data_IF_654063148395
#
_entry.id   IF_654063148395
#
_cell.length_a   1.000
_cell.length_b   1.000
_cell.length_c   1.000
_cell.angle_alpha   90.00
_cell.angle_beta   90.00
_cell.angle_gamma   90.00
#
_symmetry.space_group_name_H-M   'P 1'
#
loop_
_entity.id
_entity.type
_entity.pdbx_description
1 polymer ?
#
# COMPACT_ATOMS: atom_id res chain seq x y z
N UNK A 1 -16.77 -6.39 57.73
CA UNK A 1 -15.33 -6.81 58.46
C UNK A 1 -15.22 -8.22 58.75
N UNK A 2 -14.47 -8.74 58.33
CA UNK A 2 -14.21 -10.19 58.50
C UNK A 2 -15.09 -11.39 58.74
N UNK A 3 -14.73 -12.56 58.73
CA UNK A 3 -13.85 -13.74 59.31
C UNK A 3 -14.45 -14.82 58.48
N UNK A 4 -13.56 -16.12 58.21
CA UNK A 4 -12.68 -16.21 57.86
C UNK A 4 -12.12 -18.11 57.62
N UNK A 5 -11.75 -18.44 56.17
CA UNK A 5 -11.39 -19.66 56.25
C UNK A 5 -11.27 -21.04 56.68
N UNK A 6 -12.16 -22.22 56.64
CA UNK A 6 -11.64 -23.51 56.42
C UNK A 6 -11.22 -24.34 55.54
N UNK A 7 -10.42 -25.06 54.94
CA UNK A 7 -10.22 -26.46 55.62
C UNK A 7 -8.96 -27.20 55.11
N UNK A 8 -8.36 -28.25 56.23
CA UNK A 8 -7.26 -28.56 56.13
C UNK A 8 -7.24 -30.21 55.40
N UNK A 9 -6.30 -30.56 55.11
CA UNK A 9 -5.78 -32.15 55.19
C UNK A 9 -6.38 -33.05 54.64
N UNK A 10 -6.13 -34.23 53.46
CA UNK A 10 -4.55 -34.91 54.09
C UNK A 10 -4.05 -36.43 53.62
N UNK A 11 -2.82 -36.50 53.52
CA UNK A 11 -2.10 -37.87 53.35
C UNK A 11 -2.68 -39.21 51.75
N UNK A 12 -1.66 -39.24 51.80
CA UNK A 12 -1.66 -40.79 50.92
C UNK A 12 -0.60 -41.10 49.84
N UNK A 13 0.15 -42.59 50.00
CA UNK A 13 1.30 -42.55 49.09
C UNK A 13 1.16 -43.66 48.12
N UNK A 14 1.70 -43.67 46.59
CA UNK A 14 2.36 -44.69 46.22
C UNK A 14 1.32 -46.23 45.89
N UNK A 15 1.28 -46.58 44.74
CA UNK A 15 1.80 -47.17 43.63
C UNK A 15 1.15 -47.25 42.27
N UNK A 16 1.62 -47.04 41.25
CA UNK A 16 0.86 -48.27 39.94
C UNK A 16 0.39 -47.69 38.64
N UNK A 17 0.69 -47.27 38.10
CA UNK A 17 0.56 -47.63 36.72
C UNK A 17 1.46 -47.43 35.43
N UNK A 18 2.06 -48.61 34.69
CA UNK A 18 2.66 -48.08 33.37
C UNK A 18 1.76 -47.68 32.39
N UNK A 19 2.15 -46.64 31.73
CA UNK A 19 0.92 -46.06 30.42
C UNK A 19 1.90 -46.52 29.60
N UNK A 20 1.59 -46.72 28.22
CA UNK A 20 2.48 -47.24 27.38
C UNK A 20 3.20 -46.42 26.31
N UNK A 21 4.28 -46.58 26.32
CA UNK A 21 5.19 -46.40 25.24
C UNK A 21 5.20 -46.92 23.89
N UNK A 22 3.96 -45.91 23.48
CA UNK A 22 4.28 -45.95 21.67
C UNK A 22 2.93 -45.03 21.30
N UNK A 23 3.40 -43.79 21.05
CA UNK A 23 2.46 -42.46 20.16
C UNK A 23 3.17 -41.26 19.75
N UNK A 24 4.79 -41.03 20.14
CA UNK A 24 5.24 -40.21 19.63
C UNK A 24 5.93 -40.58 18.69
N UNK A 25 5.73 -40.99 17.63
CA UNK A 25 6.85 -41.26 16.74
C UNK A 25 6.87 -39.70 16.16
N UNK A 26 8.58 -39.48 16.26
CA UNK A 26 8.55 -37.95 15.40
C UNK A 26 8.48 -38.43 14.07
N UNK A 27 7.29 -37.52 13.41
CA UNK A 27 7.26 -36.98 12.10
C UNK A 27 8.16 -35.88 12.68
N UNK A 28 9.90 -35.88 11.54
CA UNK A 28 10.70 -35.04 11.49
C UNK A 28 10.25 -34.25 10.24
N UNK A 29 9.54 -33.37 10.58
CA UNK A 29 9.65 -32.72 9.18
C UNK A 29 10.46 -31.96 9.11
N UNK A 30 11.64 -32.54 8.17
CA UNK A 30 12.36 -31.55 7.32
C UNK A 30 12.51 -30.24 7.35
N UNK A 31 13.03 -29.46 7.29
CA UNK A 31 13.07 -28.60 7.32
C UNK A 31 13.21 -28.56 5.72
N UNK A 32 11.93 -27.78 4.95
CA UNK A 32 12.30 -27.31 3.49
C UNK A 32 13.02 -26.22 3.35
N UNK A 33 14.17 -26.63 3.13
CA UNK A 33 15.68 -25.38 2.66
C UNK A 33 14.39 -24.76 1.88
N UNK A 34 14.44 -23.34 2.28
CA UNK A 34 14.04 -22.48 0.70
C UNK A 34 15.48 -21.90 0.26
N UNK A 35 15.31 -22.64 -0.92
CA UNK A 35 17.04 -22.56 -1.77
C UNK A 35 16.88 -21.20 -2.34
N UNK A 36 16.78 -20.29 -1.36
CA UNK A 36 17.13 -18.76 -1.41
C UNK A 36 18.11 -18.80 -2.60
N UNK A 37 18.24 -18.25 -3.46
CA UNK A 37 20.02 -17.51 -4.17
C UNK A 37 20.54 -16.80 -2.74
N UNK A 38 21.65 -18.00 -2.27
CA UNK A 38 22.35 -17.33 -1.37
C UNK A 38 23.61 -15.80 -2.74
N UNK A 39 22.30 -15.15 -2.87
CA UNK A 39 23.73 -13.61 -3.74
C UNK A 39 24.83 -13.53 -2.56
N UNK A 40 24.96 -13.65 -1.45
CA UNK A 40 26.44 -13.98 -0.62
C UNK A 40 27.10 -15.00 -1.64
N UNK A 41 27.99 -14.23 -2.28
CA UNK A 41 29.16 -14.97 -2.67
C UNK A 41 30.59 -14.74 -1.58
N UNK A 42 31.94 -15.74 -1.80
CA UNK A 42 33.05 -15.38 -1.06
C UNK A 42 33.59 -13.72 -1.44
N UNK A 43 33.57 -13.19 -0.45
CA UNK A 43 34.49 -11.86 -0.75
C UNK A 43 35.61 -11.68 -1.34
N UNK A 44 36.01 -10.96 -2.24
CA UNK A 44 36.82 -10.60 -3.38
C UNK A 44 38.12 -9.96 -2.66
N UNK A 45 38.99 -10.07 -2.78
CA UNK A 45 40.14 -9.15 -1.99
C UNK A 45 39.84 -7.87 -2.63
N UNK A 46 40.57 -6.63 -2.01
CA UNK A 46 40.42 -5.59 -2.34
C UNK A 46 40.39 -5.03 -3.86
N UNK A 47 39.63 -4.53 -4.62
CA UNK A 47 39.54 -3.60 -5.44
C UNK A 47 40.01 -1.81 -5.56
N UNK A 48 40.26 -1.39 -6.78
CA UNK A 48 40.64 -0.09 -7.09
C UNK A 48 39.79 0.92 -7.96
N UNK A 49 39.43 2.04 -7.45
CA UNK A 49 39.03 2.56 -8.59
C UNK A 49 39.79 3.01 -9.38
N UNK A 50 39.29 2.55 -10.76
CA UNK A 50 39.32 2.97 -12.23
C UNK A 50 38.96 4.37 -13.04
N UNK A 51 37.88 4.69 -12.84
CA UNK A 51 37.08 5.76 -13.35
C UNK A 51 35.61 6.05 -12.51
N UNK A 52 35.95 7.01 -12.33
CA UNK A 52 34.42 8.01 -11.76
C UNK A 52 33.40 8.74 -12.89
N UNK A 53 32.39 8.75 -12.98
CA UNK A 53 31.92 9.01 -14.23
C UNK A 53 30.12 9.59 -13.32
N UNK A 54 30.14 10.62 -12.60
CA UNK A 54 29.21 11.18 -11.80
C UNK A 54 29.19 9.93 -11.06
N UNK A 55 27.69 9.22 -10.79
CA UNK A 55 27.44 8.24 -9.78
C UNK A 55 27.86 6.78 -10.33
N UNK A 56 28.14 6.50 -11.37
CA UNK A 56 28.95 5.27 -11.94
C UNK A 56 30.27 5.42 -12.23
N UNK A 57 30.75 4.34 -10.94
CA UNK A 57 32.50 4.28 -10.55
C UNK A 57 32.61 2.84 -11.33
N UNK A 58 33.61 3.03 -11.52
CA UNK A 58 34.38 1.78 -12.56
C UNK A 58 35.28 1.37 -11.20
N UNK A 59 35.23 0.07 -10.86
CA UNK A 59 36.49 -0.95 -9.72
C UNK A 59 36.98 -1.63 -10.47
N UNK A 60 38.41 -1.76 -10.88
CA UNK A 60 39.32 -2.53 -11.26
C UNK A 60 39.96 -3.66 -10.02
N UNK A 61 39.83 -4.91 -10.09
CA UNK A 61 40.34 -5.91 -8.94
C UNK A 61 41.22 -6.73 -9.58
N UNK A 62 42.36 -7.47 -9.11
CA UNK A 62 43.45 -7.89 -9.36
C UNK A 62 43.38 -9.15 -9.67
N UNK A 63 42.26 -9.98 -9.40
CA UNK A 63 41.78 -11.48 -9.58
C UNK A 63 40.82 -11.47 -10.35
N UNK A 64 41.00 -12.77 -11.24
CA UNK A 64 39.84 -13.31 -12.25
C UNK A 64 37.93 -13.67 -11.29
N UNK A 65 38.35 -13.91 -9.99
CA UNK A 65 37.39 -13.83 -9.27
C UNK A 65 36.10 -12.16 -8.93
N UNK A 66 35.31 -11.89 -9.91
CA UNK A 66 34.76 -10.79 -9.40
C UNK A 66 33.53 -10.73 -8.73
N UNK A 67 33.18 -9.38 -8.26
CA UNK A 67 32.03 -9.56 -7.13
C UNK A 67 30.59 -9.77 -7.99
N UNK A 68 30.00 -10.48 -7.74
CA UNK A 68 28.52 -10.59 -8.14
C UNK A 68 28.00 -9.50 -8.61
N UNK A 69 27.42 -9.39 -9.34
CA UNK A 69 26.00 -8.50 -10.47
C UNK A 69 25.34 -8.43 -8.94
N UNK A 70 25.42 -7.25 -8.49
CA UNK A 70 23.91 -6.89 -7.41
C UNK A 70 25.10 -6.74 -5.66
N UNK A 71 25.95 -7.67 -5.76
CA UNK A 71 27.06 -7.28 -4.39
C UNK A 71 26.82 -5.61 -4.41
N UNK A 72 27.07 -5.21 -3.21
CA UNK A 72 27.99 -3.81 -2.33
C UNK A 72 29.25 -4.14 -2.04
N UNK A 73 29.81 -2.88 -2.67
CA UNK A 73 31.36 -2.27 -2.36
C UNK A 73 31.34 -1.55 -1.42
N UNK A 74 32.09 -1.22 -0.56
CA UNK A 74 32.66 -0.17 0.22
C UNK A 74 33.92 0.20 -0.22
N UNK A 75 33.96 1.66 -0.24
CA UNK A 75 35.03 2.14 -0.43
C UNK A 75 35.83 2.82 0.80
N UNK A 76 37.15 2.64 1.01
CA UNK A 76 37.75 2.80 2.16
C UNK A 76 38.09 4.06 2.09
N UNK A 77 38.31 4.11 3.50
CA UNK A 77 38.88 6.31 3.62
C UNK A 77 38.46 7.51 2.93
N UNK A 78 36.79 6.82 2.67
CA UNK A 78 36.01 8.18 2.24
C UNK A 78 36.13 9.51 2.99
N UNK A 79 36.07 10.42 2.73
CA UNK A 79 35.96 11.20 3.35
C UNK A 79 34.37 12.26 3.92
N UNK A 80 33.42 11.65 2.88
CA UNK A 80 32.46 12.29 3.32
C UNK A 80 31.90 10.87 4.57
N UNK A 81 32.33 10.08 4.87
CA UNK A 81 31.79 9.03 5.51
C UNK A 81 31.76 7.76 4.67
N UNK A 82 30.73 6.84 5.44
CA UNK A 82 30.21 5.16 4.42
C UNK A 82 29.68 5.86 2.99
N UNK A 83 30.64 5.18 2.20
CA UNK A 83 30.03 5.20 0.34
C UNK A 83 30.11 3.75 -0.15
N UNK A 84 28.68 3.18 -0.28
CA UNK A 84 28.33 2.26 -1.05
C UNK A 84 28.27 1.74 -2.44
N UNK A 85 29.03 1.23 -3.00
CA UNK A 85 28.45 1.23 -4.64
C UNK A 85 28.07 -0.33 -4.75
N UNK A 86 27.35 -0.32 -6.07
CA UNK A 86 26.43 -1.34 -5.82
C UNK A 86 27.07 -2.01 -7.46
N UNK A 87 27.15 -3.13 -7.59
CA UNK A 87 27.66 -3.86 -9.03
C UNK A 87 26.73 -4.04 -9.96
N UNK A 88 26.81 -3.14 -11.13
CA UNK A 88 25.32 -3.11 -12.22
C UNK A 88 25.95 -3.83 -13.09
N UNK A 89 27.06 -4.12 -13.37
CA UNK A 89 27.73 -5.07 -14.45
C UNK A 89 29.02 -5.11 -14.74
N UNK A 90 29.62 -6.70 -15.52
CA UNK A 90 30.97 -6.33 -15.57
C UNK A 90 31.20 -6.20 -17.07
N UNK A 91 32.48 -5.46 -16.87
CA UNK A 91 33.00 -4.41 -18.11
C UNK A 91 34.18 -5.50 -19.41
N UNK A 92 34.60 -6.41 -17.96
CA UNK A 92 36.08 -7.61 -18.59
C UNK A 92 36.83 -6.36 -18.28
N UNK A 93 38.09 -7.06 -18.48
CA UNK A 93 39.66 -6.59 -17.94
C UNK A 93 39.21 -7.01 -16.42
N UNK A 94 39.33 -7.79 -15.45
CA UNK A 94 38.48 -7.62 -14.31
C UNK A 94 38.26 -6.37 -13.47
N UNK A 95 37.29 -5.56 -14.60
CA UNK A 95 36.91 -4.32 -13.89
C UNK A 95 35.49 -4.50 -13.76
N UNK A 96 34.45 -4.24 -12.77
CA UNK A 96 32.60 -3.89 -12.64
C UNK A 96 32.77 -2.58 -12.67
N UNK A 97 31.58 -2.00 -13.16
CA UNK A 97 31.03 -0.70 -13.33
C UNK A 97 29.94 -0.69 -12.15
N UNK A 98 29.72 0.41 -11.05
CA UNK A 98 29.16 -0.07 -10.08
C UNK A 98 28.36 1.68 -10.04
N UNK A 99 27.18 1.56 -9.20
CA UNK A 99 26.33 2.73 -9.25
C UNK A 99 26.74 3.35 -7.46
N UNK A 100 27.35 4.04 -6.89
CA UNK A 100 27.31 4.70 -6.02
C UNK A 100 25.91 5.44 -4.83
N UNK A 101 25.83 4.76 -3.80
CA UNK A 101 24.53 4.90 -3.13
C UNK A 101 24.18 6.08 -2.56
N UNK A 102 25.32 7.44 -2.95
CA UNK A 102 25.58 8.12 -1.99
C UNK A 102 26.77 9.29 -3.22
N UNK A 103 27.11 10.48 -2.76
CA UNK A 103 27.61 11.86 -3.73
C UNK A 103 29.38 11.29 -4.00
N UNK A 104 29.85 11.35 -5.18
CA UNK A 104 31.20 10.76 -5.55
C UNK A 104 31.88 11.60 -5.80
N UNK A 105 32.05 12.83 -4.94
CA UNK A 105 32.75 13.75 -4.34
C UNK A 105 33.89 13.24 -3.40
N UNK A 106 35.20 13.61 -4.40
CA UNK A 106 36.70 13.49 -3.67
C UNK A 106 36.63 11.97 -3.59
N UNK A 107 36.58 11.08 -4.93
CA UNK A 107 36.69 10.14 -4.98
C UNK A 107 38.03 10.32 -5.85
N UNK A 108 38.99 9.64 -5.91
CA UNK A 108 40.24 9.40 -6.32
C UNK A 108 40.53 7.78 -7.36
N UNK A 109 40.96 7.94 -8.00
CA UNK A 109 41.84 6.48 -9.02
C UNK A 109 42.69 5.75 -8.12
N UNK A 110 42.33 4.63 -8.07
CA UNK A 110 43.52 4.08 -6.83
C UNK A 110 43.09 3.93 -5.87
N UNK A 111 42.14 4.63 -5.26
CA UNK A 111 41.46 4.35 -3.86
C UNK A 111 40.80 2.39 -3.68
N UNK A 112 41.17 2.19 -2.91
CA UNK A 112 40.99 1.22 -2.62
C UNK A 112 39.28 0.23 -2.06
N UNK A 113 38.87 -0.51 -2.92
CA UNK A 113 37.24 -0.47 -2.82
C UNK A 113 37.37 -2.22 -2.11
N UNK A 114 36.58 -2.51 -1.20
CA UNK A 114 36.17 -3.73 -0.86
C UNK A 114 35.15 -4.52 -0.90
N UNK A 115 34.84 -5.43 -1.41
CA UNK A 115 33.55 -5.68 -1.52
C UNK A 115 33.34 -6.81 -0.35
N UNK A 116 31.55 -6.14 -0.19
CA UNK A 116 31.22 -7.19 1.41
C UNK A 116 30.84 -8.45 1.24
N UNK A 117 30.71 -9.09 -0.64
CA UNK A 117 30.40 -10.30 -0.32
C UNK A 117 28.93 -10.59 -0.69
N UNK A 118 27.86 -9.89 -0.53
CA UNK A 118 26.80 -9.32 -0.52
C UNK A 118 26.33 -8.35 -1.37
N UNK A 119 24.72 -8.11 -1.74
CA UNK A 119 24.41 -6.97 -1.47
C UNK A 119 24.06 -6.41 -0.22
N UNK A 120 23.43 -5.14 -0.97
CA UNK A 120 23.34 -3.80 -0.12
C UNK A 120 22.42 -4.48 1.29
N UNK A 121 22.41 -4.73 2.63
CA UNK A 121 21.89 -5.19 3.71
C UNK A 121 21.34 -4.27 4.68
N UNK A 122 20.02 -4.36 4.69
CA UNK A 122 19.07 -3.35 5.74
C UNK A 122 18.62 -3.95 7.04
N UNK A 123 18.50 -3.40 8.12
CA UNK A 123 18.12 -3.71 9.52
C UNK A 123 16.35 -4.26 9.05
N UNK A 124 16.09 -5.49 9.59
CA UNK A 124 14.97 -5.90 9.60
C UNK A 124 14.38 -6.19 10.54
N UNK A 125 12.90 -6.55 11.20
CA UNK A 125 12.24 -6.66 12.12
C UNK A 125 11.14 -5.38 12.89
N UNK A 126 10.72 -5.54 14.22
CA UNK A 126 9.89 -4.73 14.72
C UNK A 126 10.93 -3.27 15.62
N UNK A 127 12.46 -3.69 15.12
CA UNK A 127 13.05 -2.88 15.76
C UNK A 127 13.36 -2.01 15.03
N UNK A 128 12.90 -1.70 13.37
CA UNK A 128 12.54 -0.86 12.80
C UNK A 128 11.62 -0.14 12.70
N UNK A 129 10.47 -0.17 13.54
CA UNK A 129 9.08 0.32 13.27
C UNK A 129 9.04 2.12 14.13
N UNK A 130 9.09 2.98 13.33
CA UNK A 130 9.01 4.10 13.91
C UNK A 130 10.26 4.88 13.71
N UNK A 131 11.27 4.15 12.95
CA UNK A 131 12.75 4.52 12.37
C UNK A 131 12.75 5.06 10.91
N UNK A 132 13.65 6.47 10.52
CA UNK A 132 13.65 6.52 9.41
C UNK A 132 14.84 5.71 9.08
N UNK A 133 14.94 5.51 7.62
CA UNK A 133 16.26 4.61 7.11
C UNK A 133 16.34 5.10 5.67
N UNK A 134 17.84 5.20 5.09
CA UNK A 134 18.28 5.14 3.80
C UNK A 134 18.36 4.17 3.36
N UNK A 135 18.94 4.49 2.16
CA UNK A 135 18.84 3.03 1.06
C UNK A 135 19.64 2.27 1.28
N UNK A 136 21.03 2.39 2.20
CA UNK A 136 22.05 1.39 3.12
C UNK A 136 21.70 0.57 4.10
N UNK A 137 20.29 0.93 4.95
CA UNK A 137 19.95 0.48 6.27
C UNK A 137 20.50 1.49 7.16
N UNK A 138 20.91 2.85 7.73
CA UNK A 138 21.37 3.46 8.46
C UNK A 138 20.32 4.65 8.50
N UNK A 139 20.20 4.56 9.95
CA UNK A 139 18.72 5.63 10.50
C UNK A 139 19.61 6.97 10.33
N UNK A 140 18.44 7.92 9.61
CA UNK A 140 19.11 9.30 9.16
C UNK A 140 17.95 10.26 10.08
N UNK A 141 16.91 9.51 11.27
CA UNK A 141 16.36 10.41 11.97
C UNK A 141 16.74 10.75 13.41
N UNK A 142 18.34 10.72 13.60
CA UNK A 142 18.87 11.31 14.76
C UNK A 142 18.70 11.00 15.98
N UNK A 143 17.76 9.21 16.06
CA UNK A 143 17.49 8.71 17.21
C UNK A 143 18.38 7.81 17.75
N UNK A 144 19.87 7.79 17.43
CA UNK A 144 20.66 6.78 17.92
C UNK A 144 20.85 5.59 16.78
N UNK A 145 21.37 4.00 17.02
CA UNK A 145 21.56 3.14 15.82
C UNK A 145 20.26 2.02 16.32
N UNK A 146 20.03 1.54 15.32
CA UNK A 146 19.03 0.43 15.35
C UNK A 146 19.41 -0.62 15.78
N UNK A 147 18.82 -1.21 16.77
CA UNK A 147 19.64 -2.58 17.39
C UNK A 147 18.89 -3.81 16.83
N UNK A 148 19.17 -3.97 15.27
CA UNK A 148 18.16 -4.75 14.95
C UNK A 148 18.81 -6.55 14.80
N UNK A 149 18.27 -7.30 15.14
CA UNK A 149 18.19 -8.85 15.54
C UNK A 149 18.87 -9.41 14.29
N UNK A 150 18.10 -8.84 13.15
CA UNK A 150 18.35 -9.51 11.82
C UNK A 150 18.88 -8.87 10.53
N UNK A 151 19.14 -8.96 9.70
CA UNK A 151 19.61 -7.69 8.31
C UNK A 151 19.09 -8.55 7.32
N UNK A 152 18.91 -7.86 5.81
CA UNK A 152 18.04 -9.07 4.79
C UNK A 152 18.64 -7.29 3.58
N UNK A 153 19.40 -8.94 2.82
CA UNK A 153 19.69 -7.69 1.32
C UNK A 153 18.34 -7.32 0.86
N UNK A 154 18.48 -6.32 -0.11
CA UNK A 154 17.45 -5.60 -0.61
C UNK A 154 17.02 -6.10 -2.12
N UNK A 155 18.01 -7.03 -2.32
CA UNK A 155 17.93 -8.01 -3.71
C UNK A 155 17.31 -9.26 -3.65
N UNK A 156 16.04 -9.65 -3.62
CA UNK A 156 15.46 -11.10 -3.45
C UNK A 156 14.77 -11.68 -4.60
N UNK A 157 14.60 -13.01 -4.87
CA UNK A 157 14.07 -13.52 -5.76
C UNK A 157 12.10 -13.06 -5.84
N UNK A 158 11.22 -13.01 -6.80
CA UNK A 158 10.20 -13.14 -6.27
C UNK A 158 9.48 -14.68 -5.96
N UNK A 159 8.34 -14.56 -4.97
CA UNK A 159 7.91 -15.71 -4.69
C UNK A 159 7.34 -16.38 -6.12
N UNK A 160 8.02 -18.22 -5.86
CA UNK A 160 7.66 -18.67 -6.70
C UNK A 160 6.34 -18.98 -6.85
N UNK A 161 5.45 -19.54 -8.23
CA UNK A 161 4.43 -19.78 -8.61
C UNK A 161 3.69 -20.70 -7.19
N UNK A 162 4.39 -21.88 -6.85
CA UNK A 162 3.77 -22.83 -5.74
C UNK A 162 3.52 -21.93 -4.37
N UNK A 163 4.01 -20.97 -4.13
CA UNK A 163 3.93 -20.18 -3.22
C UNK A 163 2.73 -18.84 -3.15
N UNK A 164 2.14 -18.85 -4.70
CA UNK A 164 1.17 -17.75 -4.83
C UNK A 164 -0.04 -17.96 -4.37
N UNK A 165 -1.10 -17.31 -3.58
CA UNK A 165 -2.60 -17.58 -3.69
C UNK A 165 -3.13 -17.54 -4.57
N UNK A 166 -3.98 -18.36 -5.16
CA UNK A 166 -4.57 -18.21 -6.80
C UNK A 166 -6.35 -17.28 -6.22
N UNK A 167 -6.73 -16.85 -5.01
CA UNK A 167 -7.77 -16.87 -4.30
C UNK A 167 -7.76 -15.10 -4.10
N UNK A 168 -8.56 -14.08 -4.82
CA UNK A 168 -8.48 -12.85 -4.61
C UNK A 168 -9.49 -12.62 -3.63
N UNK A 169 -8.62 -11.88 -3.05
CA UNK A 169 -9.73 -11.40 -1.96
C UNK A 169 -9.51 -9.85 -1.84
N UNK A 170 -10.86 -8.75 -1.38
CA UNK A 170 -11.04 -7.69 -0.88
C UNK A 170 -10.10 -7.29 0.87
N UNK A 171 -9.31 -6.11 0.33
CA UNK A 171 -9.14 -5.54 1.42
C UNK A 171 -9.61 -4.39 1.79
N UNK A 172 -10.96 -4.37 2.92
CA UNK A 172 -11.50 -3.37 2.67
C UNK A 172 -10.50 -2.04 3.78
N UNK A 173 -11.08 -0.87 2.83
CA UNK A 173 -9.86 0.01 3.42
C UNK A 173 -10.64 1.20 4.66
N UNK A 174 -12.01 1.12 4.21
CA UNK A 174 -12.81 1.76 5.05
C UNK A 174 -13.10 3.64 4.20
N UNK A 175 -12.57 3.07 3.20
CA UNK A 175 -12.99 4.46 2.51
C UNK A 175 -14.13 4.03 1.28
N UNK A 176 -14.94 4.70 1.46
CA UNK A 176 -16.08 4.44 0.41
C UNK A 176 -16.16 4.46 -0.89
N UNK A 177 -15.41 5.41 -1.40
CA UNK A 177 -14.57 5.70 -3.06
C UNK A 177 -14.40 4.33 -3.44
N UNK A 178 -13.83 3.92 -2.68
CA UNK A 178 -12.53 3.13 -2.92
C UNK A 178 -12.93 1.59 -3.00
N UNK A 179 -13.44 1.42 -1.69
CA UNK A 179 -14.18 0.25 -1.02
C UNK A 179 -15.12 -0.45 -2.44
N UNK A 180 -16.04 0.91 -2.71
CA UNK A 180 -17.18 0.60 -3.61
C UNK A 180 -16.97 0.99 -5.10
N UNK A 181 -16.14 1.82 -5.54
CA UNK A 181 -15.89 1.57 -7.20
C UNK A 181 -14.59 1.48 -7.75
N UNK A 182 -13.60 0.92 -6.98
CA UNK A 182 -12.28 0.84 -7.09
C UNK A 182 -11.67 -0.49 -5.71
N UNK A 183 -12.30 -1.52 -5.57
CA UNK A 183 -11.85 -1.90 -4.42
C UNK A 183 -10.61 -2.35 -4.82
N UNK A 184 -9.64 -2.45 -3.36
CA UNK A 184 -7.81 -3.26 -3.60
C UNK A 184 -8.32 -4.56 -3.03
N UNK A 185 -7.41 -5.46 -4.07
CA UNK A 185 -7.00 -6.72 -3.92
C UNK A 185 -6.14 -6.93 -2.31
N UNK A 186 -6.77 -7.69 -1.65
CA UNK A 186 -5.24 -7.90 -1.00
C UNK A 186 -3.95 -8.85 -1.35
N UNK A 187 -2.70 -8.59 -1.41
CA UNK A 187 -1.79 -8.91 -2.11
C UNK A 187 -1.41 -8.30 -3.11
N UNK A 188 -2.20 -6.93 -3.41
CA UNK A 188 -1.80 -6.24 -4.62
C UNK A 188 -0.46 -5.64 -5.19
N UNK A 189 -0.04 -5.93 -6.08
CA UNK A 189 1.41 -6.27 -6.74
C UNK A 189 2.36 -6.61 -5.98
N UNK A 190 2.54 -6.90 -4.80
CA UNK A 190 3.73 -7.89 -4.13
C UNK A 190 3.14 -9.43 -3.99
N UNK A 191 2.06 -9.82 -4.20
CA UNK A 191 1.13 -11.29 -4.34
C UNK A 191 0.77 -11.52 -2.62
N UNK A 192 -0.07 -12.54 -2.48
CA UNK A 192 -0.32 -13.39 -1.25
C UNK A 192 0.57 -14.26 -1.37
N UNK A 193 0.58 -14.63 0.29
CA UNK A 193 2.09 -16.16 0.30
C UNK A 193 1.08 -16.78 1.13
N UNK A 194 1.96 -17.87 1.31
CA UNK A 194 1.35 -19.05 2.42
C UNK A 194 1.71 -18.57 3.55
N UNK A 195 2.70 -17.62 3.76
CA UNK A 195 3.09 -16.80 5.20
C UNK A 195 2.15 -15.55 5.23
N UNK A 196 1.63 -14.63 4.45
CA UNK A 196 0.99 -13.36 4.36
C UNK A 196 0.79 -12.73 3.16
N UNK A 197 0.49 -11.56 3.14
CA UNK A 197 0.67 -10.50 2.51
C UNK A 197 1.10 -9.31 2.44
N UNK A 198 1.47 -8.81 0.84
CA UNK A 198 1.79 -7.20 0.64
C UNK A 198 0.89 -6.69 -0.03
N UNK A 199 -0.09 -5.59 0.51
CA UNK A 199 -0.54 -5.34 -0.70
C UNK A 199 0.09 -3.46 -0.69
N UNK A 200 0.64 -3.37 -1.98
CA UNK A 200 1.29 -2.07 -2.27
C UNK A 200 0.43 -0.95 -3.23
N UNK A 201 0.26 -0.20 -1.91
CA UNK A 201 -0.42 1.20 -2.30
C UNK A 201 0.48 2.26 -3.07
N UNK A 202 0.94 2.27 -4.25
CA UNK A 202 2.06 3.22 -5.22
C UNK A 202 1.20 4.81 -5.81
N UNK A 203 2.12 5.93 -5.12
CA UNK A 203 1.70 7.02 -5.64
C UNK A 203 2.54 6.78 -7.39
N UNK A 204 2.22 7.21 -8.38
CA UNK A 204 2.32 7.05 -9.69
C UNK A 204 2.52 8.46 -9.99
N UNK A 205 3.47 9.14 -10.20
CA UNK A 205 3.38 10.62 -10.89
C UNK A 205 3.04 10.29 -11.97
N UNK A 206 2.23 10.92 -12.82
CA UNK A 206 1.77 11.01 -14.37
C UNK A 206 2.49 12.44 -14.90
N UNK A 207 3.35 12.33 -15.88
CA UNK A 207 4.01 13.57 -16.51
C UNK A 207 3.01 14.41 -17.24
N UNK A 208 2.99 15.76 -16.68
CA UNK A 208 2.00 16.60 -17.51
C UNK A 208 0.41 15.67 -17.75
N UNK A 209 0.22 15.24 -16.89
CA UNK A 209 -1.45 14.67 -17.18
C UNK A 209 -1.66 13.39 -18.17
N UNK A 210 -0.36 13.05 -18.53
CA UNK A 210 -0.39 12.16 -19.65
C UNK A 210 -0.06 10.91 -19.36
N UNK A 211 -1.12 10.35 -19.53
CA UNK A 211 -1.74 8.70 -18.76
C UNK A 211 -1.08 7.69 -19.79
N UNK A 212 -0.67 8.28 -21.30
CA UNK A 212 0.00 7.62 -22.30
C UNK A 212 0.97 7.54 -22.35
N UNK A 213 1.65 8.00 -21.50
CA UNK A 213 3.42 7.86 -21.05
C UNK A 213 4.03 6.89 -21.14
N UNK A 214 4.88 5.70 -21.67
CA UNK A 214 5.40 4.60 -21.63
C UNK A 214 6.07 4.08 -19.74
N UNK A 215 5.88 5.27 -18.85
CA UNK A 215 6.33 5.18 -17.35
C UNK A 215 5.00 4.74 -16.58
N UNK A 216 3.89 5.62 -16.47
CA UNK A 216 2.73 4.98 -16.18
C UNK A 216 1.83 4.05 -17.08
N UNK A 217 1.53 4.04 -18.32
CA UNK A 217 1.38 2.99 -18.98
C UNK A 217 2.14 1.29 -18.59
N UNK A 218 3.23 1.56 -18.29
CA UNK A 218 3.95 0.39 -17.93
C UNK A 218 3.74 0.04 -16.22
N UNK A 219 3.57 1.02 -16.34
CA UNK A 219 3.09 1.20 -14.50
C UNK A 219 1.16 0.26 -14.45
N UNK A 220 0.91 0.77 -15.05
CA UNK A 220 -0.61 0.24 -14.94
C UNK A 220 -0.62 -1.22 -15.74
N UNK A 221 -0.41 -1.77 -16.76
CA UNK A 221 -0.16 -3.14 -16.42
C UNK A 221 0.17 -3.91 -15.66
N UNK A 222 0.73 -3.40 -14.73
CA UNK A 222 0.91 -4.23 -13.39
C UNK A 222 0.15 -4.18 -11.94
N UNK A 223 -1.05 -3.06 -12.21
CA UNK A 223 -1.83 -2.73 -11.07
C UNK A 223 -3.53 -3.25 -11.23
N UNK A 224 -3.52 -3.67 -10.33
CA UNK A 224 -5.03 -4.65 -10.09
C UNK A 224 -6.00 -3.35 -9.62
N UNK A 225 -6.24 -2.36 -8.87
CA UNK A 225 -6.85 -1.21 -9.06
C UNK A 225 -5.79 -0.04 -9.52
N UNK A 226 -6.62 0.86 -9.87
CA UNK A 226 -5.72 2.67 -10.19
C UNK A 226 -7.10 3.25 -9.72
N UNK A 227 -6.63 3.71 -8.47
CA UNK A 227 -7.16 5.27 -7.64
C UNK A 227 -6.64 6.43 -8.27
N UNK A 228 -7.71 7.38 -9.24
CA UNK A 228 -7.28 8.75 -10.13
C UNK A 228 -7.55 9.32 -9.58
N UNK A 229 -6.61 10.51 -8.76
CA UNK A 229 -6.99 11.56 -8.10
C UNK A 229 -7.17 12.73 -9.12
N UNK A 230 -8.36 13.36 -9.41
CA UNK A 230 -8.55 14.38 -9.85
C UNK A 230 -8.83 15.67 -9.31
N UNK A 231 -7.63 16.53 -10.04
CA UNK A 231 -7.85 18.42 -9.72
C UNK A 231 -9.42 19.20 -10.07
N UNK A 232 -10.17 18.66 -10.57
CA UNK A 232 -11.56 18.92 -10.88
C UNK A 232 -12.17 18.83 -9.77
N UNK A 233 -12.38 17.74 -8.94
CA UNK A 233 -13.35 16.83 -7.89
C UNK A 233 -12.49 17.87 -7.07
N UNK A 234 -11.55 17.80 -6.60
CA UNK A 234 -10.60 18.52 -5.69
C UNK A 234 -11.40 20.10 -4.99
N UNK A 235 -11.12 21.02 -6.60
CA UNK A 235 -11.77 22.15 -6.63
C UNK A 235 -13.34 22.48 -6.25
N UNK A 236 -14.25 21.08 -6.39
CA UNK A 236 -15.77 20.73 -6.14
C UNK A 236 -15.45 21.00 -4.21
N UNK A 237 -14.12 20.67 -4.05
CA UNK A 237 -14.26 20.61 -1.99
C UNK A 237 -14.72 19.24 -1.79
N UNK A 238 -14.46 18.24 -2.88
CA UNK A 238 -14.91 16.62 -2.50
C UNK A 238 -13.30 16.12 -2.04
N UNK A 239 -13.05 15.32 -0.47
CA UNK A 239 -12.47 14.53 -0.04
C UNK A 239 -12.89 13.36 0.14
N UNK A 240 -11.79 12.69 -0.52
CA UNK A 240 -10.80 12.29 -1.42
C UNK A 240 -11.07 12.68 -2.47
N UNK A 241 -10.07 13.27 -3.25
CA UNK A 241 -10.32 13.64 -4.66
C UNK A 241 -10.08 12.56 -5.71
N UNK A 242 -11.12 11.52 -5.55
CA UNK A 242 -10.33 10.85 -6.41
C UNK A 242 -12.04 10.41 -7.73
N UNK A 243 -11.72 9.99 -8.68
CA UNK A 243 -12.37 10.42 -9.88
C UNK A 243 -12.92 8.76 -10.24
N UNK A 244 -14.57 8.70 -10.05
CA UNK A 244 -15.43 7.76 -9.68
C UNK A 244 -15.29 6.99 -11.17
N UNK A 245 -15.25 7.21 -11.99
CA UNK A 245 -15.26 6.77 -13.75
C UNK A 245 -14.15 6.44 -14.08
N UNK A 246 -12.66 7.30 -13.83
CA UNK A 246 -11.72 7.01 -14.50
C UNK A 246 -10.59 5.80 -13.58
N UNK A 247 -11.21 5.29 -12.15
CA UNK A 247 -11.27 4.95 -11.48
C UNK A 247 -11.19 3.29 -11.82
N UNK A 248 -10.18 2.30 -11.23
CA UNK A 248 -10.97 0.81 -12.02
C UNK A 248 -10.14 0.07 -10.89
N UNK A 249 -10.74 -1.14 -10.83
CA UNK A 249 -10.34 -2.37 -10.42
C UNK A 249 -10.79 -3.31 -10.61
N UNK A 250 -9.72 -4.82 -11.45
CA UNK A 250 -10.00 -5.36 -11.95
C UNK A 250 -10.60 -6.57 -10.81
N UNK A 251 -10.86 -6.39 -9.35
CA UNK A 251 -11.66 -7.50 -8.68
C UNK A 251 -12.80 -6.89 -8.64
N UNK A 252 -13.30 -5.64 -9.40
CA UNK A 252 -14.74 -5.26 -9.50
C UNK A 252 -15.85 -6.13 -10.13
N UNK A 253 -15.40 -7.68 -10.25
CA UNK A 253 -16.29 -8.60 -11.10
C UNK A 253 -17.11 -9.20 -9.83
N UNK A 254 -18.21 -9.55 -10.17
CA UNK A 254 -19.72 -10.13 -9.47
C UNK A 254 -19.27 -11.26 -8.86
N UNK A 255 -18.14 -12.29 -9.58
CA UNK A 255 -17.42 -13.21 -8.89
C UNK A 255 -16.20 -13.48 -7.71
N UNK A 256 -15.97 -12.05 -7.70
CA UNK A 256 -15.32 -12.46 -6.53
C UNK A 256 -16.07 -10.96 -5.37
N UNK A 257 -16.62 -10.19 -5.72
CA UNK A 257 -17.15 -9.18 -4.59
C UNK A 257 -18.21 -9.58 -4.50
N UNK A 258 -19.35 -10.36 -4.90
CA UNK A 258 -20.45 -10.70 -5.13
C UNK A 258 -21.75 -9.91 -6.05
N UNK A 259 -22.92 -10.33 -6.29
CA UNK A 259 -23.31 -9.50 -7.51
C UNK A 259 -24.10 -8.07 -6.92
N UNK A 260 -24.58 -7.95 -5.28
CA UNK A 260 -25.11 -7.01 -4.62
C UNK A 260 -24.33 -5.84 -5.13
N UNK A 261 -22.71 -5.44 -4.38
CA UNK A 261 -21.71 -4.81 -4.89
C UNK A 261 -21.77 -4.51 -5.68
N UNK A 262 -21.37 -5.37 -6.82
CA UNK A 262 -20.99 -5.28 -8.32
C UNK A 262 -22.00 -4.33 -8.67
N UNK A 263 -23.42 -4.65 -8.67
CA UNK A 263 -24.13 -4.27 -9.50
C UNK A 263 -24.60 -2.53 -8.47
N UNK A 264 -24.45 -2.01 -7.16
CA UNK A 264 -24.33 -1.10 -6.88
C UNK A 264 -23.36 -0.22 -7.31
N UNK A 265 -22.38 -1.04 -7.70
CA UNK A 265 -20.81 0.08 -8.07
C UNK A 265 -21.32 0.33 -9.70
N UNK A 266 -21.92 -0.39 -10.68
CA UNK A 266 -22.14 -0.44 -11.84
C UNK A 266 -23.21 0.93 -11.92
N UNK A 267 -24.47 0.97 -10.88
CA UNK A 267 -25.45 1.63 -11.21
C UNK A 267 -24.91 3.02 -10.88
N UNK A 268 -23.97 2.75 -9.43
CA UNK A 268 -23.42 4.32 -8.90
C UNK A 268 -22.47 4.97 -10.44
N UNK A 269 -21.86 4.44 -11.14
CA UNK A 269 -20.97 5.04 -12.05
C UNK A 269 -22.03 4.93 -13.02
N UNK A 270 -22.69 4.45 -13.53
CA UNK A 270 -23.88 4.59 -14.96
C UNK A 270 -24.68 6.27 -14.75
N UNK A 271 -24.90 6.99 -13.27
CA UNK A 271 -25.62 7.61 -12.85
C UNK A 271 -24.76 8.75 -13.13
N UNK A 272 -23.70 8.11 -12.59
CA UNK A 272 -22.32 9.48 -12.74
C UNK A 272 -21.96 9.88 -13.97
N UNK A 273 -22.02 8.95 -15.00
CA UNK A 273 -21.53 8.94 -16.54
C UNK A 273 -22.75 9.84 -17.14
N UNK A 274 -24.22 9.37 -17.19
CA UNK A 274 -25.40 10.15 -17.32
C UNK A 274 -24.91 12.07 -16.98
N UNK A 275 -24.79 11.89 -15.58
CA UNK A 275 -25.20 13.27 -15.25
C UNK A 275 -23.43 13.68 -16.17
N UNK A 276 -22.53 13.17 -16.17
CA UNK A 276 -21.41 14.15 -17.11
C UNK A 276 -21.78 14.53 -18.35
N UNK A 277 -22.57 13.38 -19.00
CA UNK A 277 -23.66 13.84 -20.53
C UNK A 277 -24.28 15.20 -20.30
N UNK A 278 -25.13 15.17 -19.14
CA UNK A 278 -26.49 15.94 -19.05
C UNK A 278 -25.63 17.49 -18.45
N UNK A 279 -24.48 17.78 -17.98
CA UNK A 279 -23.15 18.60 -17.06
C UNK A 279 -23.70 19.70 -18.50
N UNK A 280 -22.98 19.43 -19.84
CA UNK A 280 -23.11 19.70 -21.14
C UNK A 280 -24.11 20.78 -21.58
N UNK A 281 -24.93 19.98 -21.22
CA UNK A 281 -26.65 20.58 -21.40
C UNK A 281 -27.07 21.07 -20.96
N UNK A 282 -27.13 21.22 -19.50
CA UNK A 282 -27.45 22.33 -18.59
C UNK A 282 -26.80 23.47 -18.43
N UNK A 283 -25.01 23.59 -18.87
CA UNK A 283 -24.33 24.45 -19.41
C UNK A 283 -24.76 25.68 -20.26
N UNK A 284 -24.93 24.47 -21.26
CA UNK A 284 -25.95 25.81 -22.11
C UNK A 284 -27.75 26.44 -22.53
N UNK A 285 -28.40 25.37 -21.91
CA UNK A 285 -29.50 25.55 -22.18
C UNK A 285 -30.00 25.79 -20.36
N UNK A 286 -29.80 25.53 -19.46
CA UNK A 286 -30.01 25.34 -18.11
C UNK A 286 -31.07 23.55 -17.37
N UNK A 287 -31.19 24.05 -16.15
CA UNK A 287 -31.47 22.74 -15.77
C UNK A 287 -33.43 23.02 -15.99
N UNK A 288 -33.68 23.31 -16.31
CA UNK A 288 -35.58 23.62 -16.49
C UNK A 288 -36.01 23.14 -17.77
N UNK A 289 -34.73 23.03 -18.33
CA UNK A 289 -34.81 22.23 -20.26
C UNK A 289 -35.05 20.97 -20.06
N UNK A 290 -34.40 20.45 -18.92
CA UNK A 290 -34.17 18.76 -18.83
C UNK A 290 -35.87 18.26 -18.32
N UNK A 291 -36.09 16.93 -18.96
CA UNK A 291 -37.09 16.02 -18.63
C UNK A 291 -36.95 16.00 -17.19
N UNK A 292 -38.24 15.45 -16.45
CA UNK A 292 -38.00 15.15 -15.00
C UNK A 292 -37.22 13.59 -14.68
N UNK A 293 -37.28 13.05 -16.02
CA UNK A 293 -36.08 12.18 -15.30
C UNK A 293 -35.22 12.15 -15.29
N UNK A 294 -34.91 13.16 -16.36
CA UNK A 294 -33.47 13.78 -16.17
C UNK A 294 -32.71 14.65 -14.80
N UNK A 295 -33.71 15.49 -14.56
CA UNK A 295 -33.74 15.85 -13.04
C UNK A 295 -33.35 15.17 -12.00
N UNK A 296 -34.02 14.27 -11.93
CA UNK A 296 -34.36 13.61 -10.60
C UNK A 296 -32.42 12.72 -11.52
N UNK A 297 -32.21 12.37 -12.30
CA UNK A 297 -30.65 11.38 -11.91
C UNK A 297 -29.59 12.93 -11.92
N UNK A 298 -30.20 14.10 -12.50
CA UNK A 298 -28.93 14.98 -11.57
C UNK A 298 -29.06 15.04 -10.09
N UNK A 299 -30.03 15.15 -9.56
CA UNK A 299 -30.10 15.57 -7.88
C UNK A 299 -29.63 14.18 -7.02
N UNK A 300 -29.80 13.11 -7.82
CA UNK A 300 -29.31 12.21 -7.44
C UNK A 300 -27.90 11.76 -7.47
N UNK A 301 -27.12 11.96 -8.80
CA UNK A 301 -25.84 11.88 -8.97
C UNK A 301 -25.37 13.52 -8.61
N UNK A 302 -25.70 14.16 -8.33
CA UNK A 302 -25.25 14.96 -7.05
C UNK A 302 -25.00 14.74 -5.82
N UNK A 303 -26.10 14.39 -5.71
CA UNK A 303 -25.46 13.73 -3.68
C UNK A 303 -24.85 12.77 -4.06
N UNK A 304 -25.12 11.50 -4.84
CA UNK A 304 -23.67 10.35 -4.80
C UNK A 304 -22.41 11.63 -4.78
N UNK A 305 -22.20 11.77 -5.94
CA UNK A 305 -20.87 12.88 -5.68
C UNK A 305 -20.71 13.49 -4.23
N UNK A 306 -20.82 14.00 -3.81
CA UNK A 306 -21.11 14.76 -2.76
C UNK A 306 -20.91 13.54 -1.41
N UNK A 307 -21.71 12.30 -1.02
CA UNK A 307 -21.51 11.50 -0.85
C UNK A 307 -20.42 10.60 -0.78
N UNK A 308 -19.63 9.99 -2.31
CA UNK A 308 -18.30 9.89 -2.16
C UNK A 308 -16.77 10.41 -1.14
N UNK A 309 -17.61 12.07 -0.63
CA UNK A 309 -16.41 12.31 0.14
C UNK A 309 -16.11 12.11 1.95
N UNK A 310 -15.95 11.96 2.74
CA UNK A 310 -15.77 11.35 4.00
C UNK A 310 -14.57 11.87 4.50
N UNK A 311 -14.50 12.18 5.93
CA UNK A 311 -13.75 12.68 6.42
C UNK A 311 -12.66 11.66 7.41
N UNK A 312 -11.65 12.10 7.02
CA UNK A 312 -10.24 11.39 7.65
C UNK A 312 -9.63 11.98 8.57
N UNK A 313 -9.56 10.85 9.39
CA UNK A 313 -8.97 11.08 11.14
C UNK A 313 -7.38 11.74 10.98
N UNK A 314 -7.28 11.52 9.68
CA UNK A 314 -5.68 12.12 9.84
C UNK A 314 -5.61 13.66 9.70
N UNK A 315 -6.58 13.73 8.57
CA UNK A 315 -7.32 15.05 8.32
C UNK A 315 -7.87 15.65 9.11
N UNK A 316 -8.64 15.30 10.32
CA UNK A 316 -8.96 16.11 11.48
C UNK A 316 -8.73 17.39 12.28
N UNK A 317 -7.40 17.35 11.85
CA UNK A 317 -6.64 18.52 12.58
C UNK A 317 -6.83 19.82 11.84
N UNK A 318 -6.86 19.57 10.68
CA UNK A 318 -6.69 20.64 9.47
C UNK A 318 -8.46 20.93 9.30
N UNK A 319 -9.52 19.93 8.86
CA UNK A 319 -10.72 19.87 8.50
C UNK A 319 -11.73 20.35 9.81
N UNK A 320 -11.67 19.92 10.95
CA UNK A 320 -12.17 20.44 12.10
C UNK A 320 -13.10 18.95 12.16
N UNK A 321 -13.81 18.20 11.03
CA UNK A 321 -15.00 16.89 11.11
C UNK A 321 -13.94 15.97 11.55
N UNK A 322 -14.70 15.31 12.91
CA UNK A 322 -13.96 13.95 13.09
C UNK A 322 -13.94 13.00 11.96
N UNK A 323 -12.92 12.23 11.93
CA UNK A 323 -12.83 10.89 11.52
C UNK A 323 -13.82 10.29 10.99
N UNK A 324 -14.29 9.61 10.42
CA UNK A 324 -15.28 8.13 9.79
C UNK A 324 -14.83 6.75 9.04
N UNK A 325 -14.86 6.34 9.95
CA UNK A 325 -14.15 4.71 9.23
C UNK A 325 -15.71 3.97 8.74
N UNK A 326 -15.54 4.00 7.65
CA UNK A 326 -17.11 3.09 7.10
C UNK A 326 -16.62 1.74 6.63
N UNK A 327 -17.74 0.76 7.14
CA UNK A 327 -17.63 -0.46 6.80
C UNK A 327 -18.28 -1.08 5.40
N UNK A 328 -17.53 -1.80 4.78
CA UNK A 328 -17.77 -2.04 2.99
C UNK A 328 -19.46 -2.39 3.33
N UNK A 329 -20.28 -3.31 4.24
CA UNK A 329 -21.48 -3.12 3.82
C UNK A 329 -22.63 -2.19 3.96
N UNK A 330 -22.17 -1.10 4.92
CA UNK A 330 -22.38 -0.38 5.18
C UNK A 330 -22.54 0.78 4.22
N UNK A 331 -21.37 1.03 3.45
CA UNK A 331 -21.30 1.44 2.13
C UNK A 331 -22.32 0.88 1.12
N UNK A 332 -22.14 -0.05 0.56
CA UNK A 332 -23.20 -0.79 -0.11
C UNK A 332 -24.60 -0.49 0.16
N UNK A 333 -24.96 -0.88 1.61
CA UNK A 333 -26.86 -0.52 1.78
C UNK A 333 -26.57 1.34 1.66
N UNK A 334 -26.20 1.81 2.08
CA UNK A 334 -25.66 3.29 2.07
C UNK A 334 -26.04 3.88 0.22
N UNK A 335 -25.04 3.55 -0.27
CA UNK A 335 -25.43 3.64 -1.94
C UNK A 335 -26.84 2.83 -2.75
N UNK A 336 -26.96 1.82 -1.92
CA UNK A 336 -28.45 1.54 -2.72
C UNK A 336 -30.11 1.98 -2.45
N UNK A 337 -29.64 2.80 -1.17
CA UNK A 337 -30.61 3.22 -0.75
C UNK A 337 -31.07 4.42 -1.32
N UNK A 338 -29.24 5.50 -1.69
CA UNK A 338 -29.60 6.58 -2.47
C UNK A 338 -30.10 6.05 -3.90
N UNK A 339 -29.43 5.28 -4.31
CA UNK A 339 -30.28 4.61 -5.93
C UNK A 339 -32.04 4.28 -5.71
N UNK A 340 -32.05 3.84 -4.77
CA UNK A 340 -33.42 3.35 -4.76
C UNK A 340 -34.27 4.67 -4.16
N UNK A 341 -33.65 5.73 -4.31
CA UNK A 341 -34.52 7.63 -3.56
C UNK A 341 -35.34 7.02 -2.44
N UNK A 342 -34.33 6.63 -1.64
CA UNK A 342 -35.31 6.90 -0.36
C UNK A 342 -34.92 7.99 0.72
N UNK A 343 -33.86 8.59 -0.24
CA UNK A 343 -33.41 9.67 0.48
C UNK A 343 -33.07 10.66 -0.56
N UNK A 344 -34.50 11.06 -1.59
CA UNK A 344 -34.52 12.22 -2.41
C UNK A 344 -34.95 13.13 -1.96
N UNK A 345 -35.64 12.97 -0.74
CA UNK A 345 -36.20 14.67 -0.20
C UNK A 345 -35.07 15.03 0.96
N UNK A 346 -33.98 14.35 1.07
CA UNK A 346 -32.90 14.93 1.52
C UNK A 346 -31.69 16.38 1.06
N UNK A 347 -31.36 17.18 1.76
CA UNK A 347 -30.81 18.30 1.08
C UNK A 347 -29.46 18.03 0.64
N UNK A 348 -28.72 17.99 -0.81
CA UNK A 348 -27.22 17.48 -1.14
C UNK A 348 -26.40 18.01 -0.47
N UNK A 349 -26.31 18.74 0.70
CA UNK A 349 -25.52 19.47 2.10
C UNK A 349 -25.23 18.27 2.92
N UNK A 350 -26.45 17.72 3.35
CA UNK A 350 -26.02 16.47 3.85
C UNK A 350 -25.62 15.82 4.10
N UNK A 351 -25.12 15.43 2.73
CA UNK A 351 -24.38 14.12 1.84
C UNK A 351 -22.71 14.38 1.81
N UNK A 352 -22.59 15.83 2.53
CA UNK A 352 -21.05 16.58 2.24
C UNK A 352 -20.19 15.85 3.88
N UNK A 353 -18.85 15.40 3.13
CA UNK A 353 -18.16 14.97 4.49
C UNK A 353 -18.87 14.05 5.73
N UNK A 354 -19.82 13.22 5.12
CA UNK A 354 -20.44 12.45 5.93
C UNK A 354 -20.22 10.69 5.97
N UNK A 355 -19.89 10.43 7.14
CA UNK A 355 -19.59 8.55 7.42
C UNK A 355 -20.79 7.70 6.25
N UNK A 356 -21.55 7.00 7.14
CA UNK A 356 -22.84 6.22 6.56
C UNK A 356 -24.11 7.15 6.30
N UNK A 357 -24.89 6.16 5.52
CA UNK A 357 -26.61 7.05 5.56
C UNK A 357 -27.21 7.64 7.26
N UNK A 358 -26.94 6.62 8.13
CA UNK A 358 -27.34 7.14 9.20
C UNK A 358 -27.22 8.73 9.50
N UNK A 359 -25.90 9.20 8.97
CA UNK A 359 -24.88 10.21 9.51
C UNK A 359 -26.00 11.44 8.81
N UNK A 360 -26.08 10.80 7.57
CA UNK A 360 -26.65 11.83 6.53
C UNK A 360 -28.01 12.42 7.10
N UNK A 361 -29.19 11.79 7.46
CA UNK A 361 -30.08 11.50 7.80
C UNK A 361 -29.85 12.52 9.54
N UNK A 362 -29.14 12.11 10.05
CA UNK A 362 -28.80 12.77 11.03
C UNK A 362 -28.23 14.60 11.02
N UNK A 363 -27.51 14.81 9.81
CA UNK A 363 -26.95 15.68 9.48
C UNK A 363 -28.11 16.91 8.63
N UNK A 364 -29.35 15.71 8.07
CA UNK A 364 -30.39 16.61 7.55
C UNK A 364 -31.42 16.74 8.52
N UNK A 365 -31.66 16.14 10.01
CA UNK A 365 -32.34 16.73 10.71
C UNK A 365 -31.47 18.12 11.71
N UNK A 366 -30.50 18.03 11.54
CA UNK A 366 -29.64 19.45 12.21
C UNK A 366 -30.06 19.99 10.96
N UNK A 367 -29.73 20.44 9.91
CA UNK A 367 -30.12 21.64 9.34
C UNK A 367 -31.50 22.14 9.27
N UNK A 368 -32.36 20.78 9.33
CA UNK A 368 -33.29 21.62 9.70
C UNK A 368 -34.20 22.29 10.73
N UNK A 369 -33.40 21.87 11.68
CA UNK A 369 -33.54 22.72 13.11
C UNK A 369 -32.87 23.88 12.91
N UNK A 370 -31.08 24.24 12.42
CA UNK A 370 -30.95 25.42 12.19
C UNK A 370 -31.89 26.55 11.46
N UNK A 371 -32.25 25.96 10.24
CA UNK A 371 -33.25 26.48 9.15
C UNK A 371 -34.37 27.11 9.87
N UNK A 372 -35.53 26.19 10.44
CA UNK A 372 -35.94 26.26 11.33
C UNK A 372 -36.33 27.34 12.57
N UNK A 373 -35.37 27.68 13.45
CA UNK A 373 -34.77 28.00 14.63
C UNK A 373 -34.47 29.85 14.00
N UNK A 374 -34.44 29.90 12.64
CA UNK A 374 -34.21 31.71 11.87
C UNK A 374 -35.78 31.98 11.62
#
# INVERSE_FOLDING_TARGET
MHFNRIITASRGALRTQKANTALFTKSAMKPIAVKGRQYATEATPAGQIRSVIGAVVDVQFEQDNLPAILNALEVKDHAGGRLVLEVAQHLGENTVRTIAMDGTEGLVRGQKVVDTGAPITIPVGKEVLGRIINVIGEPIDERGPINAKTHRGIHAEAPEFVDQSPTPEILETGIKVVDLLAPYARGERITTTKNGSITSVQAVYVPADDLTDPAPATTFAHLDATTVLSRSIAELGIYPAVDPLDSKSRILDPRIVGAEHYKVATDVQQILQNYKSLQDIIAILGMDELSEEDKLVVERARKIQRFLSQPFAVAQVFTGYEGRLVKLQDTIRSFQEILDGKHDSLPETAFYMQGSISDVIKRSEELAKEMGGQ
#
